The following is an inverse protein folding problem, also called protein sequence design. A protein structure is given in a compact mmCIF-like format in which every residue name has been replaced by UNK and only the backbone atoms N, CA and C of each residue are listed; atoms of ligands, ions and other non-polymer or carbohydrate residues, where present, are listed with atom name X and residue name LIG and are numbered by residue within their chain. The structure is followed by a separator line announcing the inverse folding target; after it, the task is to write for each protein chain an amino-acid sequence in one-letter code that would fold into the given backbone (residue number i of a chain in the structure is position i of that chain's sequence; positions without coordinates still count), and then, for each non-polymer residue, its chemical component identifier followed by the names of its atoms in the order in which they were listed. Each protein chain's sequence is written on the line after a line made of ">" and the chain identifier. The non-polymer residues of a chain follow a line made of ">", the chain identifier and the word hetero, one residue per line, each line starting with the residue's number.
data_IF_766926389038
#
_entry.id   IF_766926389038
#
_cell.length_a   1.000
_cell.length_b   1.000
_cell.length_c   1.000
_cell.angle_alpha   90.00
_cell.angle_beta   90.00
_cell.angle_gamma   90.00
#
_symmetry.space_group_name_H-M   'P 1'
#
loop_
_entity.id
_entity.type
_entity.pdbx_description
1 polymer ?
#
# COMPACT_ATOMS: atom_id res chain seq x y z
N UNK A 1 -15.64 13.15 -1.43
CA UNK A 1 -14.76 12.71 -2.68
C UNK A 1 -13.75 13.95 -2.72
N UNK A 2 -12.16 13.14 -2.35
CA UNK A 2 -11.60 14.62 -2.62
C UNK A 2 -11.75 14.56 -3.87
N UNK A 3 -11.14 16.00 -3.96
CA UNK A 3 -10.94 16.38 -5.99
C UNK A 3 -9.44 16.51 -5.85
N UNK A 4 -9.13 16.20 -7.36
CA UNK A 4 -7.46 16.28 -7.15
C UNK A 4 -7.31 17.13 -8.18
N UNK A 5 -6.44 17.43 -8.04
CA UNK A 5 -5.56 18.35 -8.56
C UNK A 5 -4.97 17.75 -10.19
N UNK A 6 -5.05 18.54 -10.89
CA UNK A 6 -4.28 18.27 -12.60
C UNK A 6 -2.92 17.04 -11.85
N UNK A 7 -2.47 15.68 -12.65
CA UNK A 7 -1.38 14.86 -12.32
C UNK A 7 -0.24 15.47 -12.48
N UNK A 8 -0.38 16.80 -13.40
CA UNK A 8 1.23 17.12 -14.14
C UNK A 8 1.52 18.23 -13.27
N UNK A 9 0.66 18.85 -12.54
CA UNK A 9 0.61 19.96 -11.62
C UNK A 9 1.55 19.06 -10.44
N UNK A 10 2.23 20.30 -9.65
CA UNK A 10 3.40 20.02 -8.37
C UNK A 10 1.91 19.48 -7.58
N UNK A 11 0.63 20.50 -7.28
CA UNK A 11 -0.22 19.82 -6.18
C UNK A 11 -0.40 18.49 -6.65
N UNK A 12 -1.33 18.24 -7.62
CA UNK A 12 -2.15 16.90 -7.99
C UNK A 12 -0.47 15.62 -7.99
N UNK A 13 0.63 15.79 -8.17
CA UNK A 13 1.35 15.24 -7.75
C UNK A 13 1.72 14.76 -6.26
N UNK A 14 1.39 16.04 -5.37
CA UNK A 14 1.82 16.26 -4.07
C UNK A 14 0.52 14.83 -3.69
N UNK A 15 -0.79 15.55 -3.99
CA UNK A 15 -1.96 14.84 -3.49
C UNK A 15 -1.79 13.38 -3.75
N UNK A 16 -1.00 12.76 -4.98
CA UNK A 16 -1.11 11.45 -5.06
C UNK A 16 0.25 11.02 -4.53
N UNK A 17 0.79 11.72 -3.36
CA UNK A 17 2.31 11.32 -2.97
C UNK A 17 3.04 10.60 -4.19
N UNK A 18 3.37 11.16 -5.57
CA UNK A 18 4.43 10.60 -6.06
C UNK A 18 6.02 11.52 -5.62
N UNK A 19 7.02 10.59 -5.89
CA UNK A 19 8.33 11.32 -5.94
C UNK A 19 8.50 12.65 -6.92
N UNK A 20 7.93 12.83 -7.79
CA UNK A 20 7.81 13.91 -8.84
C UNK A 20 7.91 15.57 -7.72
N UNK A 21 7.03 14.87 -6.96
CA UNK A 21 6.65 16.25 -6.77
C UNK A 21 7.66 16.57 -5.06
N UNK A 22 8.10 15.34 -4.49
CA UNK A 22 9.05 15.78 -3.45
C UNK A 22 10.64 15.92 -4.12
N UNK A 23 10.86 15.81 -5.59
CA UNK A 23 12.58 16.36 -6.13
C UNK A 23 12.14 17.75 -6.36
N UNK A 24 10.76 17.92 -6.54
CA UNK A 24 10.28 19.23 -7.12
C UNK A 24 10.33 20.66 -6.19
N UNK A 25 9.57 19.80 -4.63
CA UNK A 25 8.90 20.50 -4.02
C UNK A 25 10.28 21.84 -3.53
N UNK A 26 11.74 21.53 -3.22
CA UNK A 26 12.91 22.66 -2.92
C UNK A 26 12.58 23.52 -3.71
N UNK A 27 12.44 23.90 -5.01
CA UNK A 27 12.35 24.72 -5.72
C UNK A 27 11.15 25.00 -6.16
N UNK A 28 9.81 24.70 -5.80
CA UNK A 28 8.57 25.14 -6.45
C UNK A 28 7.95 26.23 -5.50
N UNK A 29 7.48 27.15 -5.61
CA UNK A 29 6.93 28.34 -5.20
C UNK A 29 5.73 27.76 -4.54
N UNK A 30 4.95 28.15 -3.46
CA UNK A 30 3.65 27.48 -2.81
C UNK A 30 3.94 26.11 -2.59
N UNK A 31 5.42 25.67 -2.52
CA UNK A 31 5.46 23.83 -1.76
C UNK A 31 5.28 23.93 -0.43
N UNK A 32 5.26 24.93 0.47
CA UNK A 32 5.29 25.06 1.84
C UNK A 32 3.44 24.98 2.12
N UNK A 33 2.77 25.48 1.43
CA UNK A 33 1.12 25.96 1.48
C UNK A 33 0.74 24.69 1.18
N UNK A 34 1.34 24.00 0.00
CA UNK A 34 0.81 22.47 -0.33
C UNK A 34 0.84 21.32 0.22
N UNK A 35 2.18 21.48 1.17
CA UNK A 35 2.55 20.31 1.96
C UNK A 35 1.55 20.37 3.31
N UNK A 36 1.65 21.66 3.55
CA UNK A 36 0.65 21.85 4.81
C UNK A 36 -1.01 21.37 4.73
N UNK A 37 -1.51 21.68 3.02
CA UNK A 37 -2.98 21.42 2.71
C UNK A 37 -2.94 19.96 2.68
N UNK A 38 -1.86 19.52 2.11
CA UNK A 38 -2.31 17.75 1.86
C UNK A 38 -1.82 17.35 3.42
N UNK A 39 -1.43 17.77 4.59
CA UNK A 39 -1.48 16.98 5.99
C UNK A 39 -2.69 17.47 6.41
N UNK A 40 -3.38 18.49 6.43
CA UNK A 40 -4.43 18.88 7.09
C UNK A 40 -5.97 18.22 6.29
N UNK A 41 -5.67 18.23 5.10
CA UNK A 41 -6.87 17.53 4.20
C UNK A 41 -6.93 16.07 4.28
N UNK A 42 -6.13 15.76 4.31
CA UNK A 42 -5.39 14.26 4.45
C UNK A 42 -6.14 13.88 2.58
N UNK A 43 -5.29 14.00 2.01
CA UNK A 43 -5.26 13.23 0.57
C UNK A 43 -4.80 11.90 -0.03
N UNK A 44 -4.95 11.00 1.02
CA UNK A 44 -5.17 9.64 0.60
C UNK A 44 -6.32 9.00 -0.23
N UNK A 45 -6.40 8.34 -0.65
CA UNK A 45 -7.55 8.22 -1.49
C UNK A 45 -8.39 6.96 -0.85
N UNK A 46 -7.16 5.92 0.05
CA UNK A 46 -7.56 4.76 0.90
C UNK A 46 -7.05 4.82 2.29
N UNK A 47 -7.03 5.74 3.71
CA UNK A 47 -6.34 5.38 4.63
C UNK A 47 -6.06 4.66 4.94
N UNK A 48 -6.70 3.78 4.58
CA UNK A 48 -6.08 2.11 5.65
C UNK A 48 -4.84 1.33 4.84
N UNK A 49 -4.40 1.55 3.61
CA UNK A 49 -3.60 1.54 2.68
C UNK A 49 -2.39 1.76 2.38
N UNK A 50 -2.67 3.35 2.44
CA UNK A 50 -1.66 4.47 2.34
C UNK A 50 -0.77 4.90 3.04
N UNK A 51 0.25 4.71 2.74
CA UNK A 51 1.06 5.35 3.67
C UNK A 51 1.87 6.86 3.23
N UNK A 52 0.88 8.19 3.55
CA UNK A 52 1.40 9.20 3.03
C UNK A 52 2.22 10.16 4.16
N UNK A 53 2.06 9.71 5.30
CA UNK A 53 2.77 10.29 6.71
C UNK A 53 4.09 10.12 6.38
N UNK A 54 4.53 9.11 6.47
CA UNK A 54 6.26 9.63 5.98
C UNK A 54 6.37 10.22 5.31
N UNK A 55 6.27 10.24 3.48
CA UNK A 55 6.41 11.19 2.64
C UNK A 55 6.35 12.45 3.14
N UNK A 56 5.01 12.63 3.59
CA UNK A 56 4.84 14.32 4.22
C UNK A 56 5.72 14.51 5.15
N UNK A 57 6.22 14.08 6.16
CA UNK A 57 7.13 13.89 7.16
C UNK A 57 8.56 13.92 6.46
N UNK A 58 9.30 13.47 5.82
CA UNK A 58 10.36 13.93 4.31
C UNK A 58 9.97 15.53 4.50
N UNK A 59 8.89 15.75 3.98
CA UNK A 59 8.85 16.88 3.01
C UNK A 59 8.90 18.17 3.55
N UNK A 60 7.85 17.93 4.99
CA UNK A 60 7.95 18.77 6.34
C UNK A 60 9.59 19.10 6.67
N UNK A 61 10.57 18.21 6.88
CA UNK A 61 12.27 17.78 7.35
C UNK A 61 12.90 18.49 6.22
N UNK A 62 12.87 18.18 4.93
CA UNK A 62 13.90 18.51 3.59
C UNK A 62 13.14 20.17 3.56
N UNK A 63 12.22 20.43 3.33
CA UNK A 63 11.40 22.28 3.35
C UNK A 63 12.03 22.72 4.63
N UNK A 64 12.57 22.21 5.79
CA UNK A 64 12.50 22.97 7.35
C UNK A 64 11.61 23.82 7.33
N UNK A 65 9.74 22.93 7.12
CA UNK A 65 8.74 23.74 7.46
C UNK A 65 8.71 23.81 9.17
N UNK A 66 8.29 24.72 9.16
CA UNK A 66 7.28 25.43 10.95
C UNK A 66 6.30 24.42 11.08
N UNK A 67 6.12 23.66 12.71
CA UNK A 67 4.91 22.74 12.72
C UNK A 67 3.47 23.58 13.07
N UNK A 68 3.74 25.32 13.84
CA UNK A 68 2.88 25.81 13.92
C UNK A 68 1.07 25.62 12.69
N UNK A 69 1.38 25.89 12.12
CA UNK A 69 -0.05 25.97 10.57
C UNK A 69 -0.47 24.06 11.56
N UNK A 70 0.59 23.20 11.64
CA UNK A 70 -0.71 21.71 11.84
C UNK A 70 -0.78 21.98 13.17
N UNK A 71 -0.16 22.82 14.27
CA UNK A 71 -0.41 22.77 16.08
C UNK A 71 -2.18 23.89 15.85
N UNK A 72 -1.80 24.62 15.10
CA UNK A 72 -3.45 25.14 14.38
C UNK A 72 -4.53 24.44 14.11
N UNK A 73 -3.98 23.83 13.08
CA UNK A 73 -5.36 23.11 12.42
C UNK A 73 -5.83 21.40 13.41
N UNK A 74 -4.32 20.96 14.46
CA UNK A 74 -4.76 20.46 15.60
C UNK A 74 -6.02 21.46 16.85
N UNK A 75 -5.91 22.44 16.51
CA UNK A 75 -6.06 23.05 17.88
C UNK A 75 -8.09 23.70 17.38
N UNK A 76 -8.32 23.58 16.17
CA UNK A 76 -9.15 24.23 15.90
C UNK A 76 -10.07 22.79 15.43
N UNK A 77 -9.83 21.89 15.81
CA UNK A 77 -10.69 20.41 15.40
C UNK A 77 -11.00 20.33 16.70
N UNK A 78 -12.30 20.47 17.32
CA UNK A 78 -12.35 20.39 18.60
C UNK A 78 -13.85 18.94 18.74
N UNK A 79 -14.34 18.48 17.83
CA UNK A 79 -15.25 17.57 17.62
C UNK A 79 -15.25 16.32 17.91
N UNK A 80 -16.48 15.91 17.55
CA UNK A 80 -15.64 14.27 17.95
C UNK A 80 -15.19 12.98 17.31
N UNK A 81 -15.62 13.73 16.02
CA UNK A 81 -14.40 13.45 14.86
C UNK A 81 -13.11 13.35 14.96
N UNK A 82 -12.08 12.33 14.79
CA UNK A 82 -10.50 12.22 14.89
C UNK A 82 -9.98 12.11 13.52
N UNK A 83 -10.88 12.11 12.42
CA UNK A 83 -10.69 11.79 10.92
C UNK A 83 -9.72 12.61 10.71
N UNK A 84 -10.66 14.34 10.94
CA UNK A 84 -9.08 15.22 10.28
C UNK A 84 -8.24 15.43 10.89
N UNK A 85 -8.22 15.01 11.82
CA UNK A 85 -6.18 14.90 12.64
C UNK A 85 -6.17 14.34 12.36
N UNK A 86 -6.36 12.76 12.14
CA UNK A 86 -5.13 11.58 11.94
C UNK A 86 -4.25 11.77 11.16
N UNK A 87 -4.09 12.25 10.27
CA UNK A 87 -2.53 12.64 9.00
C UNK A 87 -1.91 12.87 10.05
N UNK A 88 -2.12 14.33 10.45
CA UNK A 88 -1.48 15.41 11.14
C UNK A 88 -0.88 15.06 12.58
N UNK A 89 -1.41 14.24 12.99
CA UNK A 89 -0.61 13.28 14.31
C UNK A 89 0.18 12.05 13.97
N UNK A 90 -0.27 11.45 12.61
CA UNK A 90 0.72 10.54 12.39
C UNK A 90 1.70 10.93 11.73
N UNK A 91 2.06 11.90 10.93
CA UNK A 91 3.26 13.09 10.63
C UNK A 91 3.81 13.60 11.98
N UNK A 92 3.58 13.87 12.54
CA UNK A 92 3.80 14.41 14.06
C UNK A 92 4.21 13.57 14.27
N UNK A 93 4.00 12.34 14.43
CA UNK A 93 4.73 11.04 15.31
C UNK A 93 6.18 10.64 14.69
N UNK A 94 6.06 10.49 13.51
CA UNK A 94 7.02 10.28 12.64
C UNK A 94 8.01 11.58 12.37
N UNK A 95 8.12 12.80 12.58
CA UNK A 95 8.90 13.83 12.59
C UNK A 95 10.61 13.47 13.84
N UNK A 96 9.89 13.13 15.23
CA UNK A 96 11.16 13.18 16.28
C UNK A 96 12.18 12.11 15.56
N UNK A 97 11.33 10.81 14.68
CA UNK A 97 12.40 9.84 14.36
C UNK A 97 13.37 10.33 13.35
N UNK A 98 13.37 11.35 12.88
CA UNK A 98 14.66 11.69 11.72
C UNK A 98 14.85 13.17 12.10
N UNK A 99 14.44 13.10 13.40
CA UNK A 99 15.92 14.50 14.04
C UNK A 99 15.01 15.45 14.25
N UNK A 100 13.50 16.05 13.74
CA UNK A 100 12.31 17.12 14.16
C UNK A 100 12.34 16.66 15.63
N UNK A 101 12.67 16.96 16.59
CA UNK A 101 12.54 17.00 17.78
C UNK A 101 11.69 18.00 18.46
N UNK A 102 11.30 19.32 17.67
CA UNK A 102 10.44 19.55 18.24
C UNK A 102 8.96 19.81 18.27
N UNK A 103 8.49 18.38 16.89
CA UNK A 103 7.20 17.92 17.64
C UNK A 103 7.18 17.08 18.33
N UNK A 104 7.75 16.85 19.40
CA UNK A 104 7.55 16.41 21.06
C UNK A 104 7.01 17.20 21.80
N UNK A 105 7.16 18.43 21.62
CA UNK A 105 6.79 19.25 22.61
C UNK A 105 5.15 19.32 22.09
N UNK A 106 4.98 19.06 20.98
CA UNK A 106 3.47 19.46 19.99
C UNK A 106 2.57 17.84 20.66
N UNK A 107 3.32 16.67 20.12
CA UNK A 107 2.59 15.35 20.16
C UNK A 107 2.79 15.36 21.97
N UNK A 108 3.49 15.82 22.90
CA UNK A 108 3.27 15.58 24.45
C UNK A 108 1.93 16.50 24.59
N UNK A 109 1.84 17.74 24.31
CA UNK A 109 0.78 18.86 24.67
C UNK A 109 -0.67 17.81 24.26
N UNK A 110 -0.51 17.96 23.40
CA UNK A 110 -1.82 17.38 22.43
C UNK A 110 -2.40 16.18 22.87
N UNK A 111 -1.22 14.70 23.15
CA UNK A 111 -1.90 14.01 24.12
C UNK A 111 -2.31 14.01 25.42
N UNK A 112 -1.67 15.42 25.83
CA UNK A 112 -2.47 15.67 27.71
C UNK A 112 -3.57 16.70 27.45
N UNK A 113 -3.45 17.46 26.55
CA UNK A 113 -4.95 18.36 26.74
C UNK A 113 -5.70 18.27 25.24
N UNK A 114 -5.28 17.34 24.74
CA UNK A 114 -6.22 17.25 23.00
C UNK A 114 -7.53 16.85 23.25
N UNK A 115 -8.40 17.47 22.04
CA UNK A 115 -9.40 16.50 22.30
C UNK A 115 -9.23 15.25 21.79
N UNK A 116 -8.51 14.73 20.79
CA UNK A 116 -8.37 13.30 19.95
C UNK A 116 -6.96 12.96 20.50
N UNK A 117 -6.86 13.03 21.85
CA UNK A 117 -5.87 12.76 22.71
C UNK A 117 -5.41 10.59 22.28
N UNK A 118 -6.57 10.51 22.04
CA UNK A 118 -6.62 8.62 22.02
C UNK A 118 -5.73 8.76 20.71
N UNK A 119 -6.07 9.35 19.17
CA UNK A 119 -5.52 9.05 17.97
C UNK A 119 -3.90 9.67 18.52
N UNK A 120 -3.94 10.50 19.24
CA UNK A 120 -2.56 10.89 19.21
C UNK A 120 -1.48 9.92 19.76
N UNK A 121 -1.56 8.88 20.93
CA UNK A 121 -1.23 8.04 20.94
C UNK A 121 -0.95 6.77 20.47
N UNK A 122 -2.59 6.68 19.90
CA UNK A 122 -2.16 5.48 18.66
C UNK A 122 -1.16 6.10 17.49
N UNK A 123 -0.81 7.15 17.31
CA UNK A 123 0.35 7.34 16.57
C UNK A 123 1.24 7.60 16.73
N UNK A 124 1.67 7.87 17.91
CA UNK A 124 3.05 7.65 19.18
C UNK A 124 3.42 6.19 19.01
N UNK A 125 2.60 5.41 19.11
CA UNK A 125 2.32 3.59 19.52
C UNK A 125 2.91 3.43 18.01
N UNK A 126 2.43 3.48 16.76
CA UNK A 126 2.36 3.02 15.61
C UNK A 126 3.49 3.42 15.14
N UNK A 127 4.23 4.64 15.25
CA UNK A 127 5.12 5.41 14.73
C UNK A 127 6.26 4.77 15.74
N UNK A 128 6.37 4.03 16.30
CA UNK A 128 7.67 3.42 17.54
C UNK A 128 8.54 4.81 18.32
N UNK A 129 7.51 6.00 17.82
CA UNK A 129 8.24 7.02 18.73
C UNK A 129 7.95 7.41 20.58
N UNK A 130 7.35 6.30 20.49
CA UNK A 130 7.33 5.85 21.95
C UNK A 130 8.27 5.16 22.65
N UNK A 131 9.38 4.83 21.57
CA UNK A 131 11.17 4.22 22.43
C UNK A 131 11.64 5.66 22.42
N UNK A 132 11.46 7.16 21.88
CA UNK A 132 12.25 7.92 22.18
C UNK A 132 12.42 8.57 24.15
N UNK A 133 13.56 8.75 24.28
CA UNK A 133 13.35 9.80 25.45
C UNK A 133 13.35 10.70 25.76
N UNK A 134 13.24 11.81 25.00
CA UNK A 134 12.74 12.75 24.53
C UNK A 134 10.99 13.19 24.55
N UNK A 135 10.24 11.55 23.86
CA UNK A 135 8.79 11.45 23.92
C UNK A 135 8.51 11.23 25.50
N UNK A 136 9.68 10.29 26.02
CA UNK A 136 9.13 9.70 27.04
C UNK A 136 10.51 9.76 28.26
N UNK A 137 10.80 9.92 29.47
CA UNK A 137 12.00 9.86 30.05
C UNK A 137 11.56 8.84 31.44
N UNK A 138 12.13 7.84 31.45
CA UNK A 138 12.02 6.58 32.90
C UNK A 138 11.25 6.46 33.29
N UNK A 139 9.98 6.68 32.66
CA UNK A 139 8.59 5.68 33.17
C UNK A 139 7.94 5.36 32.52
N UNK A 140 7.27 4.14 32.27
CA UNK A 140 6.77 3.21 31.60
C UNK A 140 5.47 4.47 31.39
N UNK A 141 4.47 5.15 29.93
CA UNK A 141 3.79 6.12 30.24
C UNK A 141 2.34 6.03 30.73
N UNK A 142 1.82 4.39 30.32
CA UNK A 142 0.93 4.00 30.90
C UNK A 142 0.59 3.85 32.35
N UNK A 143 1.46 3.57 33.15
CA UNK A 143 1.68 3.52 34.48
C UNK A 143 1.56 5.00 35.38
N UNK A 144 2.10 5.96 34.38
CA UNK A 144 2.31 7.13 35.11
C UNK A 144 0.77 8.08 34.69
N UNK A 145 0.36 7.91 33.05
CA UNK A 145 -0.65 8.55 33.23
C UNK A 145 -1.74 8.21 33.31
N UNK A 146 -2.00 6.16 33.19
CA UNK A 146 -3.33 5.72 34.12
C UNK A 146 -3.52 6.00 35.79
N UNK A 147 -2.29 6.49 36.36
CA UNK A 147 -2.63 7.35 37.93
C UNK A 147 -3.11 8.49 37.67
N UNK A 148 -2.42 9.51 36.99
CA UNK A 148 -3.04 10.89 37.31
C UNK A 148 -4.26 11.05 36.41
N UNK A 149 -5.03 9.78 35.28
CA UNK A 149 -6.17 10.26 34.34
C UNK A 149 -7.02 9.07 34.28
N UNK A 150 -7.87 9.27 34.78
CA UNK A 150 -8.82 7.72 35.04
C UNK A 150 -9.40 7.36 34.03
N UNK A 151 -9.29 8.41 32.44
CA UNK A 151 -9.92 7.79 31.42
C UNK A 151 -8.63 6.97 30.86
N UNK A 152 -7.75 6.98 30.83
CA UNK A 152 -6.57 5.76 30.68
C UNK A 152 -5.97 4.84 31.33
N UNK A 153 -6.71 4.69 32.17
CA UNK A 153 -6.26 3.75 33.21
C UNK A 153 -7.61 2.53 32.68
N UNK A 154 -9.20 2.70 32.38
CA UNK A 154 -9.43 2.10 31.90
C UNK A 154 -9.62 1.63 30.08
N UNK A 155 -8.90 2.06 29.84
CA UNK A 155 -8.48 1.61 28.34
C UNK A 155 -7.69 0.38 28.40
N UNK A 156 -6.39 0.52 29.43
CA UNK A 156 -5.54 -0.22 29.72
C UNK A 156 -5.97 -1.76 30.07
N UNK A 157 -6.68 -1.21 30.99
CA UNK A 157 -7.39 -2.43 31.55
C UNK A 157 -8.78 -3.05 30.40
N UNK A 158 -9.17 -2.47 29.54
CA UNK A 158 -9.89 -3.21 28.41
C UNK A 158 -9.14 -4.00 27.60
N UNK A 159 -7.90 -3.51 27.18
CA UNK A 159 -7.02 -3.97 26.67
C UNK A 159 -6.29 -5.67 27.02
N UNK A 160 -6.01 -5.45 28.33
CA UNK A 160 -5.25 -6.58 28.95
C UNK A 160 -6.25 -7.61 29.01
N UNK A 161 -7.52 -7.26 29.37
CA UNK A 161 -8.86 -8.31 29.11
C UNK A 161 -9.07 -9.09 27.45
N UNK A 162 -8.83 -8.16 26.41
CA UNK A 162 -8.64 -8.35 24.92
C UNK A 162 -7.55 -9.48 24.61
N UNK A 163 -6.07 -9.57 25.57
CA UNK A 163 -5.22 -10.43 24.81
C UNK A 163 -5.34 -11.88 25.22
N UNK A 164 -6.28 -12.61 24.73
CA UNK A 164 -6.80 -14.05 24.42
C UNK A 164 -7.22 -14.33 23.59
N UNK A 165 -6.95 -13.95 22.15
CA UNK A 165 -7.18 -14.89 21.11
C UNK A 165 -6.56 -15.77 20.96
N UNK A 166 -7.06 -17.34 21.05
CA UNK A 166 -6.67 -18.40 21.20
C UNK A 166 -5.80 -18.36 19.57
N UNK A 167 -4.50 -18.80 19.27
CA UNK A 167 -3.77 -19.32 18.18
C UNK A 167 -4.90 -20.81 17.54
N UNK A 168 -5.51 -20.99 16.61
CA UNK A 168 -6.19 -22.10 16.34
C UNK A 168 -4.78 -23.04 15.54
N UNK A 169 -4.28 -23.99 16.33
CA UNK A 169 -3.40 -24.64 15.50
C UNK A 169 -3.92 -25.57 14.69
N UNK A 170 -4.00 -25.45 13.12
CA UNK A 170 -4.40 -26.28 12.41
C UNK A 170 -3.85 -27.80 12.69
N UNK A 171 -4.76 -29.14 12.87
CA UNK A 171 -4.21 -30.51 12.66
C UNK A 171 -4.18 -30.91 11.37
N UNK A 172 -3.24 -30.84 10.80
CA UNK A 172 -3.05 -31.70 9.52
C UNK A 172 -3.68 -33.23 9.88
N UNK A 173 -4.74 -33.25 9.55
CA UNK A 173 -5.59 -34.22 8.60
C UNK A 173 -5.34 -34.62 7.08
N UNK A 174 -5.39 -35.25 6.62
CA UNK A 174 -5.14 -35.76 4.67
C UNK A 174 -6.80 -35.44 4.55
N UNK A 175 -7.76 -34.66 4.47
CA UNK A 175 -8.59 -34.64 3.74
C UNK A 175 -8.91 -35.61 2.40
N UNK A 176 -9.47 -36.19 2.08
CA UNK A 176 -10.05 -36.92 0.84
C UNK A 176 -10.82 -35.60 -0.10
N UNK A 177 -10.40 -35.93 -1.53
CA UNK A 177 -11.47 -34.98 -2.62
C UNK A 177 -12.93 -34.80 -2.13
N UNK A 178 -13.93 -36.00 -1.55
CA UNK A 178 -15.09 -35.73 -1.30
C UNK A 178 -15.16 -34.93 -0.39
N UNK A 179 -14.27 -35.28 0.85
CA UNK A 179 -14.57 -34.58 1.63
C UNK A 179 -14.07 -32.83 1.87
N UNK A 180 -13.18 -32.56 0.96
CA UNK A 180 -12.74 -31.21 0.66
C UNK A 180 -13.93 -30.84 -0.07
N UNK A 181 -14.77 -31.22 -0.64
CA UNK A 181 -16.34 -31.24 -1.50
C UNK A 181 -17.03 -30.37 -0.44
N UNK A 182 -17.14 -31.69 0.56
CA UNK A 182 -18.64 -31.50 1.39
C UNK A 182 -18.10 -29.84 2.36
N UNK A 183 -17.17 -29.47 2.51
CA UNK A 183 -16.61 -28.46 3.13
C UNK A 183 -16.91 -27.11 2.48
N UNK A 184 -16.72 -27.84 1.01
CA UNK A 184 -16.79 -25.74 -0.15
C UNK A 184 -18.42 -25.66 -0.09
N UNK A 185 -18.86 -27.22 -0.13
CA UNK A 185 -20.40 -26.87 -0.28
C UNK A 185 -20.87 -26.03 1.44
N UNK A 186 -20.98 -26.35 2.18
CA UNK A 186 -20.83 -26.25 3.44
C UNK A 186 -20.95 -24.52 3.87
N UNK A 187 -19.64 -24.58 3.19
CA UNK A 187 -19.76 -22.93 3.43
C UNK A 187 -18.92 -22.74 4.82
N UNK A 188 -18.98 -21.84 5.33
CA UNK A 188 -18.06 -20.90 6.12
C UNK A 188 -16.23 -20.75 6.13
N UNK A 189 -16.30 -21.00 7.38
CA UNK A 189 -14.03 -20.71 7.33
C UNK A 189 -13.35 -21.66 6.72
N UNK A 190 -13.95 -22.68 6.80
CA UNK A 190 -13.19 -23.95 6.58
C UNK A 190 -13.12 -24.12 4.76
N UNK A 191 -13.93 -23.35 3.93
CA UNK A 191 -14.34 -23.17 2.82
C UNK A 191 -12.75 -23.26 1.65
N UNK A 192 -12.48 -21.86 1.99
CA UNK A 192 -11.00 -21.56 1.41
C UNK A 192 -10.38 -21.82 1.56
N UNK A 193 -10.01 -23.02 2.35
CA UNK A 193 -8.69 -24.09 3.02
C UNK A 193 -8.93 -24.99 2.04
N UNK A 194 -10.36 -25.66 1.61
CA UNK A 194 -10.63 -27.19 0.83
C UNK A 194 -10.62 -26.29 -0.52
N UNK A 195 -10.65 -25.22 -1.07
CA UNK A 195 -10.73 -24.81 -2.07
C UNK A 195 -9.04 -24.64 -2.29
N UNK A 196 -8.45 -23.91 -1.41
CA UNK A 196 -6.86 -23.83 -1.54
C UNK A 196 -5.90 -25.27 -1.89
N UNK A 197 -6.66 -25.99 -1.01
CA UNK A 197 -6.32 -27.67 -1.17
C UNK A 197 -6.27 -28.21 -2.13
N UNK A 198 -7.44 -28.24 -3.01
CA UNK A 198 -8.38 -28.74 -4.33
C UNK A 198 -6.83 -28.27 -4.98
N UNK A 199 -7.03 -26.87 -5.18
CA UNK A 199 -6.19 -25.97 -6.12
C UNK A 199 -4.94 -26.97 -5.69
N UNK A 200 -4.40 -27.01 -5.06
CA UNK A 200 -2.91 -27.15 -4.76
C UNK A 200 -2.56 -29.06 -5.00
N UNK A 201 -3.55 -29.69 -4.98
CA UNK A 201 -3.34 -31.21 -5.76
C UNK A 201 -4.03 -30.88 -7.06
N UNK A 202 -4.04 -29.87 -7.81
CA UNK A 202 -4.23 -29.86 -9.53
C UNK A 202 -5.84 -30.74 -9.57
N UNK A 203 -6.74 -30.44 -9.06
CA UNK A 203 -8.26 -30.51 -9.07
C UNK A 203 -8.40 -29.86 -10.05
N UNK A 204 -8.97 -30.37 -10.75
CA UNK A 204 -10.25 -29.30 -11.80
C UNK A 204 -11.68 -29.10 -11.97
N UNK A 205 -11.61 -29.90 -10.64
CA UNK A 205 -13.24 -29.76 -10.35
C UNK A 205 -13.04 -28.18 -9.62
N UNK A 206 -12.44 -27.52 -9.35
CA UNK A 206 -11.88 -26.44 -8.93
C UNK A 206 -12.37 -25.48 -9.93
N UNK A 207 -12.31 -25.45 -10.90
CA UNK A 207 -13.01 -24.81 -12.24
C UNK A 207 -14.08 -25.02 -12.25
N UNK A 208 -15.02 -26.22 -12.32
CA UNK A 208 -16.54 -26.38 -12.01
C UNK A 208 -17.49 -25.48 -10.41
N UNK A 209 -16.26 -25.34 -9.78
CA UNK A 209 -16.78 -24.62 -8.44
C UNK A 209 -16.39 -23.31 -8.69
N UNK A 210 -15.57 -22.66 -9.77
CA UNK A 210 -15.88 -21.35 -9.83
C UNK A 210 -16.81 -20.72 -10.49
N UNK A 211 -17.58 -21.44 -11.49
CA UNK A 211 -18.78 -21.33 -12.10
C UNK A 211 -19.66 -21.14 -11.30
N UNK A 212 -19.63 -22.21 -10.56
CA UNK A 212 -21.09 -22.27 -9.67
C UNK A 212 -21.35 -20.69 -8.91
N UNK A 213 -22.35 -20.21 -9.60
CA UNK A 213 -23.20 -18.81 -8.75
C UNK A 213 -23.68 -19.03 -7.93
N UNK A 214 -24.06 -20.36 -6.60
CA UNK A 214 -24.47 -20.53 -5.25
C UNK A 214 -23.38 -19.99 -4.65
N UNK A 215 -21.99 -20.31 -4.97
CA UNK A 215 -21.25 -20.07 -3.99
C UNK A 215 -20.67 -18.96 -3.89
N UNK A 216 -21.17 -17.91 -4.80
CA UNK A 216 -21.09 -16.66 -4.33
C UNK A 216 -21.40 -16.15 -3.24
N UNK A 217 -20.78 -14.89 -2.84
CA UNK A 217 -21.42 -13.86 -0.99
C UNK A 217 -21.76 -12.90 -2.44
N UNK A 218 -22.51 -11.56 -1.01
CA UNK A 218 -23.05 -11.13 -1.67
C UNK A 218 -22.67 -9.94 -2.81
N UNK A 219 -21.14 -10.21 -2.69
CA UNK A 219 -20.43 -9.30 -3.87
C UNK A 219 -20.24 -10.07 -5.10
N UNK A 220 -20.75 -11.25 -5.11
CA UNK A 220 -20.53 -11.78 -6.64
C UNK A 220 -18.85 -12.51 -6.37
N UNK A 221 -18.37 -12.85 -5.08
CA UNK A 221 -17.22 -13.50 -5.17
C UNK A 221 -17.24 -14.57 -4.27
N UNK A 222 -16.18 -16.32 -4.85
CA UNK A 222 -16.30 -16.98 -3.94
C UNK A 222 -15.34 -16.86 -2.83
N UNK A 223 -14.86 -16.63 -1.88
CA UNK A 223 -13.57 -16.54 -1.33
C UNK A 223 -12.87 -17.75 -1.17
N UNK A 224 -11.55 -17.92 -1.38
CA UNK A 224 -10.93 -18.36 -1.69
C UNK A 224 -10.33 -19.63 -3.06
N UNK A 225 -11.22 -19.00 -4.16
CA UNK A 225 -11.55 -19.03 -5.54
C UNK A 225 -10.60 -18.94 -6.58
N UNK A 226 -9.77 -17.43 -6.29
CA UNK A 226 -8.94 -17.38 -6.88
C UNK A 226 -7.44 -17.81 -6.31
N UNK A 227 -7.21 -18.29 -5.07
CA UNK A 227 -5.61 -18.94 -4.47
C UNK A 227 -5.93 -20.26 -5.54
N UNK A 228 -7.13 -21.16 -5.04
CA UNK A 228 -7.02 -22.19 -5.97
C UNK A 228 -7.27 -22.22 -7.28
N UNK A 229 -7.09 -21.35 -7.90
CA UNK A 229 -7.00 -20.98 -9.83
C UNK A 229 -5.27 -20.63 -9.55
N UNK A 230 -4.99 -20.18 -9.00
CA UNK A 230 -3.37 -19.66 -8.90
C UNK A 230 -2.49 -21.11 -8.47
N UNK A 231 -2.95 -21.87 -8.11
CA UNK A 231 -2.59 -23.24 -7.54
C UNK A 231 -2.64 -24.27 -8.83
N UNK A 232 -3.82 -23.90 -9.66
CA UNK A 232 -3.75 -24.73 -10.77
C UNK A 232 -2.98 -24.40 -11.80
N UNK A 233 -2.80 -23.15 -11.81
CA UNK A 233 -1.56 -22.23 -12.71
C UNK A 233 -1.72 -22.56 -14.52
N UNK A 234 -1.06 -23.12 -15.14
CA UNK A 234 -1.70 -23.03 -16.61
C UNK A 234 -2.60 -24.29 -16.64
N UNK A 235 -2.78 -24.79 -15.92
CA UNK A 235 -3.94 -26.09 -15.79
C UNK A 235 -5.46 -25.64 -16.12
N UNK A 236 -5.48 -23.94 -15.62
CA UNK A 236 -7.08 -23.15 -15.53
C UNK A 236 -6.84 -22.17 -16.93
N UNK A 237 -5.76 -22.43 -17.97
CA UNK A 237 -5.50 -21.70 -19.39
C UNK A 237 -7.01 -21.52 -20.00
N UNK A 238 -7.04 -22.64 -20.60
CA UNK A 238 -8.38 -23.04 -21.66
C UNK A 238 -9.86 -22.58 -21.25
N UNK A 239 -9.77 -22.92 -19.77
CA UNK A 239 -11.02 -22.04 -19.31
C UNK A 239 -11.27 -20.84 -18.97
N UNK A 240 -10.23 -20.47 -18.68
CA UNK A 240 -10.20 -18.90 -18.41
C UNK A 240 -10.20 -17.75 -19.62
N UNK A 241 -9.72 -18.35 -21.08
CA UNK A 241 -9.78 -17.83 -22.44
C UNK A 241 -11.47 -17.97 -22.40
N UNK A 242 -12.40 -18.78 -21.95
CA UNK A 242 -13.56 -18.93 -22.05
C UNK A 242 -14.51 -17.81 -21.27
N UNK A 243 -13.79 -17.82 -20.41
CA UNK A 243 -14.69 -16.81 -18.87
C UNK A 243 -14.54 -15.64 -19.48
N UNK A 244 -13.52 -15.31 -19.99
CA UNK A 244 -13.14 -13.63 -20.65
C UNK A 244 -14.28 -13.02 -21.50
N UNK A 245 -14.35 -14.41 -22.52
CA UNK A 245 -15.10 -13.96 -24.05
C UNK A 245 -16.62 -13.90 -23.51
N UNK A 246 -17.16 -14.35 -21.76
CA UNK A 246 -18.82 -14.42 -21.72
C UNK A 246 -18.62 -13.05 -21.13
N UNK A 247 -20.11 -12.93 -20.89
CA UNK A 247 -20.94 -12.47 -20.02
C UNK A 247 -20.72 -11.50 -18.18
N UNK A 248 -20.27 -12.65 -17.45
CA UNK A 248 -20.12 -12.74 -16.54
C UNK A 248 -18.43 -12.02 -15.41
N UNK A 249 -19.72 -11.15 -15.33
CA UNK A 249 -17.80 -10.13 -15.17
C UNK A 249 -16.68 -10.62 -13.67
N UNK A 250 -17.38 -11.66 -12.94
CA UNK A 250 -16.83 -12.66 -11.96
C UNK A 250 -15.83 -13.39 -12.40
N UNK A 251 -16.29 -13.82 -13.65
CA UNK A 251 -15.72 -15.42 -14.10
C UNK A 251 -14.36 -14.56 -14.97
N UNK A 252 -15.07 -13.20 -15.58
CA UNK A 252 -14.55 -12.60 -16.58
C UNK A 252 -12.63 -11.96 -15.93
N UNK A 253 -13.04 -11.54 -13.95
CA UNK A 253 -11.91 -10.98 -13.80
C UNK A 253 -11.18 -12.26 -12.81
N UNK A 254 -11.69 -13.39 -12.72
CA UNK A 254 -11.18 -14.50 -12.39
C UNK A 254 -9.94 -15.02 -13.49
N UNK A 255 -10.60 -14.85 -15.06
CA UNK A 255 -10.12 -15.62 -16.27
C UNK A 255 -8.64 -14.36 -16.44
N UNK A 256 -8.85 -12.93 -16.03
CA UNK A 256 -7.73 -11.98 -16.35
C UNK A 256 -7.06 -12.27 -15.42
N UNK A 257 -7.20 -12.68 -13.97
CA UNK A 257 -5.93 -13.16 -12.99
C UNK A 257 -4.98 -14.15 -13.49
N UNK A 258 -6.10 -15.16 -14.28
CA UNK A 258 -5.43 -16.14 -14.76
C UNK A 258 -4.29 -16.31 -15.76
N UNK A 259 -4.82 -15.09 -17.21
CA UNK A 259 -3.89 -15.29 -18.24
C UNK A 259 -2.82 -13.84 -17.33
N UNK A 260 -2.91 -12.96 -16.59
CA UNK A 260 -1.76 -12.09 -16.00
C UNK A 260 -0.92 -13.36 -15.44
N UNK A 261 -1.03 -13.98 -14.48
CA UNK A 261 -0.38 -15.03 -14.13
C UNK A 261 0.34 -15.70 -15.11
N UNK A 262 -0.32 -16.55 -15.72
CA UNK A 262 0.07 -17.84 -16.47
C UNK A 262 -0.17 -18.03 -18.42
N UNK A 263 -1.00 -16.77 -18.51
CA UNK A 263 -1.43 -16.66 -19.98
C UNK A 263 0.16 -16.51 -20.87
N UNK A 264 0.06 -16.62 -22.25
CA UNK A 264 0.81 -16.52 -22.86
C UNK A 264 0.83 -15.16 -23.95
N UNK A 265 2.11 -14.57 -25.06
CA UNK A 265 1.64 -13.17 -26.09
C UNK A 265 0.12 -13.37 -26.39
N UNK A 266 -0.30 -14.44 -26.66
CA UNK A 266 -1.77 -14.62 -27.45
C UNK A 266 -3.18 -13.59 -26.81
N UNK A 267 -2.87 -13.96 -25.56
CA UNK A 267 -3.78 -12.99 -24.20
C UNK A 267 -3.24 -11.73 -24.15
N UNK A 268 -2.26 -11.06 -24.87
CA UNK A 268 -1.85 -9.54 -24.73
C UNK A 268 -3.10 -8.73 -25.03
N UNK A 269 -4.03 -8.94 -26.03
CA UNK A 269 -5.18 -8.00 -25.88
C UNK A 269 -6.40 -7.99 -25.21
N UNK A 270 -6.98 -8.60 -24.44
CA UNK A 270 -7.62 -9.34 -23.56
C UNK A 270 -6.84 -8.24 -22.37
N UNK A 271 -5.76 -8.68 -21.53
CA UNK A 271 -5.36 -7.94 -20.90
C UNK A 271 -4.84 -6.46 -21.09
N UNK A 272 -4.55 -5.94 -21.99
CA UNK A 272 -5.07 -4.90 -22.63
C UNK A 272 -6.30 -4.00 -22.64
N UNK A 273 -7.43 -4.70 -22.85
CA UNK A 273 -8.59 -4.17 -22.87
C UNK A 273 -8.73 -3.89 -20.91
N UNK A 274 -8.57 -5.23 -20.29
CA UNK A 274 -8.38 -4.66 -19.26
C UNK A 274 -8.03 -3.76 -18.38
N UNK A 275 -6.53 -3.37 -18.76
CA UNK A 275 -6.17 -2.24 -17.89
C UNK A 275 -7.09 -1.72 -18.29
N UNK A 276 -6.96 -1.13 -19.38
CA UNK A 276 -7.73 0.32 -20.15
C UNK A 276 -9.26 0.35 -19.57
N UNK A 277 -9.76 -0.62 -19.40
CA UNK A 277 -11.43 -0.75 -18.88
C UNK A 277 -11.16 -0.16 -17.13
N UNK A 278 -10.03 -0.75 -16.51
CA UNK A 278 -9.99 -0.32 -15.35
C UNK A 278 -9.37 1.23 -15.06
N UNK A 279 -7.96 1.50 -15.30
CA UNK A 279 -7.97 2.72 -15.28
C UNK A 279 -9.08 3.63 -16.19
N UNK A 280 -9.45 3.77 -17.16
CA UNK A 280 -11.03 4.28 -17.58
C UNK A 280 -11.97 4.58 -16.71
N UNK A 281 -12.49 3.57 -15.73
CA UNK A 281 -13.51 3.48 -14.56
C UNK A 281 -13.12 4.20 -13.58
N UNK A 282 -11.63 4.25 -13.06
CA UNK A 282 -10.61 4.66 -11.69
C UNK A 282 -10.67 3.58 -11.17
N UNK A 283 -10.79 2.41 -11.53
CA UNK A 283 -10.65 1.33 -10.95
C UNK A 283 -9.75 0.59 -10.52
N UNK A 284 -8.26 1.75 -10.06
CA UNK A 284 -7.14 0.70 -9.80
C UNK A 284 -6.35 -0.12 -9.36
N UNK A 285 -6.88 -0.70 -8.01
CA UNK A 285 -6.87 -2.47 -7.89
C UNK A 285 -7.28 -3.06 -8.89
N UNK A 286 -8.11 -3.20 -9.60
CA UNK A 286 -8.35 -3.97 -10.82
C UNK A 286 -7.35 -3.90 -12.19
N UNK A 287 -6.64 -2.83 -12.27
CA UNK A 287 -5.66 -2.41 -13.29
C UNK A 287 -4.51 -2.99 -12.73
N UNK A 288 -4.02 -3.25 -11.16
CA UNK A 288 -2.84 -4.10 -11.24
C UNK A 288 -2.43 -4.99 -12.00
N UNK A 289 -3.55 -6.38 -11.71
CA UNK A 289 -3.28 -7.46 -12.31
C UNK A 289 -2.86 -7.44 -13.89
N UNK A 290 -3.55 -6.68 -14.42
CA UNK A 290 -3.39 -6.79 -16.06
C UNK A 290 -2.46 -6.16 -16.13
N UNK A 291 -1.72 -5.06 -15.54
CA UNK A 291 -0.59 -4.25 -15.91
C UNK A 291 -0.10 -5.37 -15.53
N UNK A 292 0.43 -6.14 -14.56
CA UNK A 292 1.71 -7.28 -13.74
C UNK A 292 1.66 -8.13 -15.22
N UNK A 293 0.41 -8.55 -15.93
CA UNK A 293 0.44 -9.70 -16.74
C UNK A 293 1.20 -9.09 -17.82
N UNK A 294 0.58 -7.91 -17.95
CA UNK A 294 1.51 -7.16 -19.37
C UNK A 294 3.26 -7.29 -19.47
N UNK A 295 3.38 -6.76 -18.39
CA UNK A 295 4.79 -6.78 -17.74
C UNK A 295 5.33 -7.63 -18.09
N UNK A 296 4.81 -8.83 -17.34
CA UNK A 296 5.45 -10.67 -17.82
C UNK A 296 5.33 -11.00 -18.98
N UNK A 297 4.60 -10.57 -19.65
CA UNK A 297 4.21 -10.75 -21.35
C UNK A 297 5.29 -10.31 -21.83
N UNK A 298 5.95 -9.00 -21.89
CA UNK A 298 6.70 -7.90 -22.06
C UNK A 298 6.07 -7.58 -23.11
N UNK A 299 4.80 -7.00 -22.86
CA UNK A 299 3.98 -6.11 -24.11
C UNK A 299 4.18 -5.04 -24.50
N UNK A 300 5.25 -4.54 -25.00
CA UNK A 300 5.44 -2.87 -25.56
C UNK A 300 4.38 -1.92 -26.25
N UNK A 301 3.29 -2.42 -26.25
CA UNK A 301 1.85 -1.72 -27.07
C UNK A 301 1.14 -1.15 -25.76
N UNK A 302 1.38 -1.47 -24.28
CA UNK A 302 1.11 -1.60 -23.32
C UNK A 302 2.03 0.17 -22.66
N UNK A 303 3.29 0.35 -23.19
CA UNK A 303 3.68 1.36 -22.26
C UNK A 303 3.05 2.89 -22.15
N UNK A 304 2.34 3.18 -23.12
CA UNK A 304 1.74 4.20 -22.88
C UNK A 304 0.68 4.44 -22.26
N UNK A 305 -0.20 3.27 -22.32
CA UNK A 305 -1.41 3.08 -21.28
C UNK A 305 -0.61 3.17 -19.42
N UNK A 306 0.36 2.15 -19.14
CA UNK A 306 1.12 2.26 -18.33
C UNK A 306 1.78 3.33 -17.81
N UNK A 307 2.28 3.89 -18.54
CA UNK A 307 2.67 5.64 -18.04
C UNK A 307 1.72 6.70 -17.58
N UNK A 308 0.61 6.59 -18.33
CA UNK A 308 -0.67 7.29 -17.64
C UNK A 308 -1.45 7.07 -16.56
N UNK A 309 -1.40 5.56 -16.75
CA UNK A 309 -1.92 4.98 -15.61
C UNK A 309 -0.89 5.64 -13.87
N UNK A 310 0.54 5.16 -14.12
CA UNK A 310 1.68 5.73 -13.16
C UNK A 310 1.00 7.46 -12.99
N UNK A 311 0.96 8.15 -13.70
CA UNK A 311 0.50 9.50 -13.58
C UNK A 311 -0.33 9.68 -13.27
N UNK A 312 -1.51 8.84 -13.36
CA UNK A 312 -2.89 9.56 -13.08
C UNK A 312 -3.46 9.14 -11.98
N UNK A 313 -2.92 7.63 -11.46
CA UNK A 313 -3.47 6.65 -10.35
C UNK A 313 -3.62 7.40 -9.22
N UNK A 314 -4.50 7.95 -8.45
CA UNK A 314 -4.51 8.59 -6.77
C UNK A 314 -4.62 7.10 -5.60
N UNK A 315 -4.63 5.94 -6.26
CA UNK A 315 -4.12 4.48 -5.45
C UNK A 315 -2.84 4.64 -5.45
N UNK A 316 -1.98 4.97 -4.39
CA UNK A 316 -0.58 4.75 -4.19
C UNK A 316 0.28 3.35 -4.30
N UNK A 317 -0.54 2.46 -4.00
CA UNK A 317 -0.14 1.02 -4.16
C UNK A 317 0.31 0.63 -5.04
N UNK A 318 -0.97 0.86 -5.95
CA UNK A 318 -1.36 0.23 -7.52
C UNK A 318 0.21 0.94 -8.26
N UNK A 319 0.84 1.63 -8.20
CA UNK A 319 2.15 2.37 -8.92
C UNK A 319 3.32 1.26 -8.94
N UNK A 320 3.10 0.21 -7.75
CA UNK A 320 4.21 -0.65 -7.83
C UNK A 320 3.74 -1.56 -9.00
N UNK A 321 2.71 -2.38 -9.06
CA UNK A 321 2.12 -3.21 -10.66
C UNK A 321 2.75 -2.35 -11.52
N UNK A 322 2.50 -1.14 -11.95
CA UNK A 322 2.59 -0.17 -12.99
C UNK A 322 4.24 -0.03 -13.35
N UNK A 323 5.15 0.09 -12.19
CA UNK A 323 6.46 0.07 -12.70
C UNK A 323 7.10 -1.15 -12.64
N UNK A 324 6.35 -2.58 -12.00
CA UNK A 324 7.02 -3.54 -12.40
C UNK A 324 6.30 -4.03 -13.85
N UNK A 325 5.42 -3.54 -14.54
CA UNK A 325 4.88 -3.65 -15.87
C UNK A 325 5.82 -2.94 -16.77
N UNK A 326 5.88 -1.68 -16.45
CA UNK A 326 6.89 -0.85 -17.31
C UNK A 326 8.27 -1.54 -17.44
N UNK A 327 8.79 -2.18 -16.39
CA UNK A 327 10.19 -2.44 -16.65
C UNK A 327 10.18 -3.98 -17.17
N UNK A 328 9.50 -4.59 -17.74
CA UNK A 328 9.07 -5.26 -18.68
C UNK A 328 8.97 -5.36 -19.69
N UNK A 329 7.88 -4.19 -19.69
CA UNK A 329 7.47 -3.31 -21.46
C UNK A 329 8.04 -2.71 -22.16
N UNK A 330 8.26 -1.48 -21.52
CA UNK A 330 9.36 -0.60 -21.95
C UNK A 330 10.48 -0.32 -20.85
N UNK A 331 11.86 -0.86 -20.73
CA UNK A 331 12.97 -0.61 -19.72
C UNK A 331 13.20 0.62 -19.70
N UNK A 332 13.98 1.58 -20.73
CA UNK A 332 14.12 2.77 -21.10
C UNK A 332 13.03 3.63 -20.66
N UNK A 333 11.60 3.30 -20.87
CA UNK A 333 10.71 4.47 -19.88
C UNK A 333 11.00 4.28 -18.96
N UNK A 334 11.32 3.33 -18.29
CA UNK A 334 11.11 2.79 -16.74
C UNK A 334 11.97 3.59 -15.94
N UNK A 335 13.50 3.52 -16.55
CA UNK A 335 14.40 4.11 -15.81
C UNK A 335 14.37 5.91 -15.65
N UNK A 336 13.32 6.80 -15.94
CA UNK A 336 13.45 7.60 -15.37
C UNK A 336 11.96 7.05 -14.41
N UNK A 337 11.08 6.65 -14.51
CA UNK A 337 9.91 6.61 -13.25
C UNK A 337 10.37 5.38 -11.98
N UNK A 338 11.39 5.01 -12.39
CA UNK A 338 12.08 3.94 -11.51
C UNK A 338 13.14 4.89 -10.81
N UNK A 339 13.43 5.67 -11.13
CA UNK A 339 14.53 7.03 -10.62
C UNK A 339 13.26 8.18 -9.99
N UNK A 340 12.13 7.99 -10.35
CA UNK A 340 11.28 8.54 -9.38
C UNK A 340 10.67 7.70 -8.56
N UNK A 341 10.48 6.89 -8.79
CA UNK A 341 9.77 6.15 -7.62
C UNK A 341 10.75 5.86 -6.18
N UNK A 342 11.94 6.24 -6.31
CA UNK A 342 12.88 5.95 -4.76
C UNK A 342 12.28 7.25 -3.75
N UNK A 343 11.42 8.19 -4.65
CA UNK A 343 10.70 9.07 -3.81
C UNK A 343 9.21 9.08 -3.28
N UNK A 344 8.44 8.02 -3.94
CA UNK A 344 7.35 7.71 -4.05
C UNK A 344 6.94 7.26 -2.62
N UNK A 345 5.52 7.65 -1.85
CA UNK A 345 4.98 7.38 -0.81
C UNK A 345 4.79 5.90 -0.41
N UNK A 346 5.02 5.39 -1.24
CA UNK A 346 4.90 4.02 -0.86
C UNK A 346 6.26 2.95 -0.87
N UNK A 347 6.60 2.23 0.19
CA UNK A 347 7.67 1.32 0.16
C UNK A 347 7.52 0.42 -0.32
N UNK A 348 6.44 -0.29 -0.83
CA UNK A 348 6.81 -1.44 -2.02
C UNK A 348 7.19 -0.59 -3.24
N UNK A 349 6.53 0.59 -3.62
CA UNK A 349 6.90 1.15 -4.74
C UNK A 349 8.43 1.29 -4.74
N UNK A 350 8.88 2.06 -3.88
CA UNK A 350 10.28 2.50 -3.28
C UNK A 350 11.32 1.00 -3.37
N UNK A 351 10.88 0.22 -2.56
CA UNK A 351 11.54 -1.12 -3.11
C UNK A 351 11.96 -1.57 -4.40
N UNK A 352 10.56 -1.79 -5.08
CA UNK A 352 10.68 -2.20 -6.70
C UNK A 352 11.39 -1.01 -7.62
N UNK A 353 11.41 0.06 -7.31
CA UNK A 353 12.34 1.23 -7.68
C UNK A 353 13.71 0.83 -7.57
N UNK A 354 14.60 0.29 -6.29
CA UNK A 354 15.67 -0.16 -6.06
C UNK A 354 16.37 -1.46 -7.39
N UNK A 355 15.49 -2.15 -7.43
CA UNK A 355 15.65 -3.03 -8.25
C UNK A 355 16.18 -2.72 -10.07
N UNK A 356 15.28 -2.04 -10.98
CA UNK A 356 15.43 -1.00 -11.59
C UNK A 356 15.85 -0.24 -11.93
N UNK A 357 16.30 1.10 -10.84
CA UNK A 357 16.92 2.44 -11.02
C UNK A 357 18.59 1.92 -12.14
N UNK A 358 18.43 3.26 -12.84
CA UNK A 358 19.96 2.89 -13.59
C UNK A 358 20.95 3.56 -12.87
N UNK A 359 21.98 3.89 -13.34
CA UNK A 359 23.41 4.04 -12.78
C UNK A 359 23.48 5.73 -12.64
N UNK A 360 23.29 6.01 -11.76
CA UNK A 360 23.84 8.03 -12.38
C UNK A 360 23.83 8.13 -10.68
N UNK A 361 24.96 9.45 -10.49
CA UNK A 361 25.07 9.99 -9.10
C UNK A 361 24.46 10.21 -8.22
N UNK A 362 23.34 10.63 -8.94
CA UNK A 362 21.66 11.19 -7.99
C UNK A 362 21.21 10.13 -7.71
N UNK A 363 20.81 8.66 -8.07
CA UNK A 363 20.35 7.55 -7.72
C UNK A 363 21.73 6.95 -6.49
N UNK A 364 22.60 6.63 -6.68
CA UNK A 364 23.50 6.76 -5.60
C UNK A 364 23.33 7.37 -4.53
N UNK A 365 23.50 8.34 -4.93
CA UNK A 365 22.64 9.09 -3.74
C UNK A 365 21.69 9.05 -2.45
N UNK A 366 20.41 9.08 -3.66
CA UNK A 366 19.33 9.08 -3.15
C UNK A 366 19.24 7.24 -2.60
N UNK A 367 19.89 6.13 -3.01
CA UNK A 367 20.02 5.08 -2.80
C UNK A 367 20.76 4.88 -1.32
N UNK A 368 21.79 5.54 -0.70
CA UNK A 368 22.45 5.75 -0.03
C UNK A 368 21.29 6.36 1.60
N UNK A 369 20.56 7.67 1.15
CA UNK A 369 19.67 8.40 1.82
C UNK A 369 18.89 6.76 2.33
N UNK A 370 18.48 6.11 1.55
CA UNK A 370 17.74 5.59 1.61
C UNK A 370 17.56 3.89 2.78
N UNK A 371 18.94 3.79 2.35
CA UNK A 371 19.64 2.95 3.12
C UNK A 371 19.62 2.84 4.70
N UNK A 372 19.59 4.69 5.07
CA UNK A 372 20.00 4.97 6.59
C UNK A 372 18.98 5.39 7.14
N UNK A 373 17.76 5.03 6.45
CA UNK A 373 16.32 5.69 6.70
C UNK A 373 15.56 5.04 7.53
N UNK A 374 15.45 6.06 9.05
CA UNK A 374 14.72 5.25 10.17
C UNK A 374 13.13 5.41 9.54
N UNK A 375 12.61 5.75 8.74
CA UNK A 375 10.99 5.51 8.65
C UNK A 375 10.43 4.56 8.04
N UNK A 376 11.72 3.97 7.10
CA UNK A 376 11.43 3.03 5.99
C UNK A 376 12.11 1.77 6.50
N UNK A 377 12.52 1.14 7.05
CA UNK A 377 13.25 0.23 7.71
C UNK A 377 13.08 -1.18 6.57
N UNK A 378 12.10 -1.25 5.95
CA UNK A 378 11.69 -2.39 5.07
C UNK A 378 12.39 -1.69 3.95
N UNK A 379 13.10 -1.12 3.21
CA UNK A 379 13.81 -0.57 2.07
C UNK A 379 15.37 -0.76 2.40
N UNK A 380 15.59 -0.91 3.39
CA UNK A 380 17.13 -0.68 3.61
C UNK A 380 17.75 -2.14 2.91
N UNK A 381 17.50 -3.47 3.03
CA UNK A 381 17.62 -4.64 1.62
C UNK A 381 17.94 -3.82 0.41
N UNK A 382 16.96 -3.59 0.20
CA UNK A 382 16.70 -3.57 -1.27
C UNK A 382 17.71 -2.70 -1.93
N UNK A 383 17.45 -1.47 -1.16
CA UNK A 383 19.12 0.21 -1.35
C UNK A 383 20.28 -0.45 -1.34
N UNK A 384 20.71 -1.11 -0.18
CA UNK A 384 21.95 -2.20 0.23
C UNK A 384 22.34 -2.88 -1.09
N UNK A 385 21.36 -3.92 -1.63
CA UNK A 385 21.60 -4.98 -2.40
C UNK A 385 22.00 -3.99 -3.89
N UNK A 386 21.18 -2.92 -3.80
CA UNK A 386 21.20 -1.91 -5.45
C UNK A 386 22.64 -1.08 -5.29
N UNK A 387 22.94 -0.36 -4.07
CA UNK A 387 24.27 -0.10 -4.31
C UNK A 387 25.16 -0.80 -4.33
N UNK A 388 25.43 -2.34 -3.75
CA UNK A 388 26.22 -3.61 -3.62
C UNK A 388 27.01 -3.59 -5.35
N UNK A 389 25.06 -3.90 -6.08
CA UNK A 389 25.36 -4.28 -7.34
C UNK A 389 26.01 -2.96 -8.50
N UNK A 390 25.29 -1.99 -7.88
CA UNK A 390 26.37 -0.49 -8.52
C UNK A 390 27.80 -0.47 -8.77
N UNK A 391 28.28 -0.82 -7.31
CA UNK A 391 29.89 -0.91 -7.18
C UNK A 391 30.51 -1.88 -7.79
N UNK A 392 30.12 -3.15 -7.78
CA UNK A 392 30.51 -4.40 -8.23
C UNK A 392 30.91 -4.20 -10.33
N UNK A 393 30.18 -3.26 -10.76
CA UNK A 393 29.94 -3.27 -12.05
C UNK A 393 30.93 -2.25 -13.13
N UNK A 394 32.12 -2.07 -12.14
CA UNK A 394 33.49 -1.20 -12.73
C UNK A 394 34.10 -2.08 -13.22
#
# INVERSE_FOLDING_TARGET
>A
MIEYDDPASFRGQLQRGRGAAARRAPTEPGAADAVYECVVTDTRWDRQVEQRDSYLARLITRLALPLAPIEQHLSSHNDEDDEPVELALQVLALLPMIGRLDAVAVLRRYATEGPHWATALEAISTSGAMKLPAIWCDTEPWTTFARSQPRIRRIVDQRKSSQARPHHSQKSTTYETEDLMRLVAAGGPERRQALEELGRRGDRTVLDLAEDSALRNATGWTPGIAQALHHLGPAALPRARIWIAGDDNTLVALGERVLAEVGDRSDASQLLSALRRATTAGNWCAAEIPARGLGRLKIPEAATDLMAAWEDTVHSPAREAFLEALQGCAPHNADAVAAEALDDCEPTVQRRACEGVPDTTAVRSRLQELADDPLTPEIHEAANTKLLLLTKGL
#
